data_IF_652526001084
#
_entry.id   IF_652526001084
#
_cell.length_a   1.000
_cell.length_b   1.000
_cell.length_c   1.000
_cell.angle_alpha   90.00
_cell.angle_beta   90.00
_cell.angle_gamma   90.00
#
_symmetry.space_group_name_H-M   'P 1'
#
loop_
_entity.id
_entity.type
_entity.pdbx_description
1 polymer ?
#
# COMPACT_ATOMS: atom_id res chain seq x y z
N UNK A 1 -11.98 0.76 16.58
CA UNK A 1 -12.82 0.81 15.32
C UNK A 1 -11.76 0.75 14.13
N UNK A 2 -10.96 1.99 13.96
CA UNK A 2 -9.87 1.46 12.91
C UNK A 2 -8.99 0.41 13.22
N UNK A 3 -8.19 0.25 14.44
CA UNK A 3 -7.09 -0.16 14.60
C UNK A 3 -8.00 -2.29 14.75
N UNK A 4 -9.17 -2.09 15.11
CA UNK A 4 -10.15 -3.28 14.97
C UNK A 4 -10.28 -4.06 13.97
N UNK A 5 -10.72 -3.14 12.80
CA UNK A 5 -10.45 -3.45 11.49
C UNK A 5 -9.24 -4.17 10.49
N UNK A 6 -7.92 -3.00 10.88
CA UNK A 6 -7.12 -3.40 10.39
C UNK A 6 -6.43 -4.99 11.22
N UNK A 7 -6.77 -5.12 12.69
CA UNK A 7 -6.52 -6.52 13.15
C UNK A 7 -7.34 -7.43 12.31
N UNK A 8 -8.46 -7.00 12.53
CA UNK A 8 -9.42 -8.34 11.35
C UNK A 8 -9.31 -8.11 10.18
N UNK A 9 -8.53 -7.55 9.44
CA UNK A 9 -8.22 -7.96 7.65
C UNK A 9 -7.03 -8.79 7.89
N UNK A 10 -5.70 -8.22 8.87
CA UNK A 10 -4.39 -8.78 9.33
C UNK A 10 -4.74 -10.58 9.61
N UNK A 11 -5.50 -10.61 10.53
CA UNK A 11 -6.00 -12.17 10.80
C UNK A 11 -6.46 -12.61 9.49
N UNK A 12 -7.33 -11.95 8.86
CA UNK A 12 -8.36 -12.96 8.10
C UNK A 12 -6.93 -13.17 6.75
N UNK A 13 -6.32 -12.16 6.24
CA UNK A 13 -5.48 -12.54 4.71
C UNK A 13 -4.33 -13.68 5.69
N UNK A 14 -3.38 -13.43 7.22
CA UNK A 14 -2.68 -14.63 7.75
C UNK A 14 -3.49 -16.19 7.38
N UNK A 15 -4.40 -16.18 8.18
CA UNK A 15 -5.48 -17.36 7.47
C UNK A 15 -5.72 -18.01 6.50
N UNK A 16 -5.58 -16.80 5.09
CA UNK A 16 -5.75 -17.11 3.99
C UNK A 16 -4.78 -17.73 3.51
N UNK A 17 -3.56 -17.20 4.10
CA UNK A 17 -1.78 -17.15 3.40
C UNK A 17 -1.82 -16.57 2.09
N UNK A 18 -2.25 -15.45 2.15
CA UNK A 18 -2.59 -14.37 1.07
C UNK A 18 -1.15 -12.99 1.73
N UNK A 19 -0.11 -13.33 1.45
CA UNK A 19 0.95 -11.90 1.05
C UNK A 19 0.06 -10.71 0.75
N UNK A 20 0.37 -9.85 2.09
CA UNK A 20 0.32 -8.24 1.45
C UNK A 20 0.70 -7.40 2.32
N UNK A 21 0.68 -6.23 2.09
CA UNK A 21 1.13 -5.19 2.82
C UNK A 21 -0.07 -3.91 2.96
N UNK A 22 -0.30 -3.18 4.23
CA UNK A 22 -0.91 -1.60 4.08
C UNK A 22 0.01 -0.44 3.22
N UNK A 23 -0.63 0.18 2.89
CA UNK A 23 -0.09 1.27 1.82
C UNK A 23 -0.67 2.52 2.08
N UNK A 24 -0.03 3.72 1.36
CA UNK A 24 -1.15 4.96 1.05
C UNK A 24 -1.24 5.32 2.39
N UNK A 25 -2.38 6.17 2.47
CA UNK A 25 -2.62 6.58 3.66
C UNK A 25 -2.25 6.23 5.46
N UNK A 26 -2.37 4.97 5.44
CA UNK A 26 -2.21 4.18 6.67
C UNK A 26 -0.94 3.62 7.08
N UNK A 27 0.24 3.37 6.02
CA UNK A 27 1.14 3.51 6.04
C UNK A 27 2.05 4.63 6.58
N UNK A 28 1.96 5.91 5.84
CA UNK A 28 1.62 7.42 6.29
C UNK A 28 2.38 7.89 7.55
N UNK A 29 0.55 7.24 8.58
CA UNK A 29 0.70 7.26 9.69
C UNK A 29 2.06 6.80 10.27
N UNK A 30 2.48 6.21 10.32
CA UNK A 30 3.62 5.85 10.63
C UNK A 30 4.98 6.64 10.61
N UNK A 31 5.53 6.65 9.35
CA UNK A 31 6.43 7.89 8.74
C UNK A 31 6.73 9.01 8.37
N UNK A 32 5.48 9.59 8.36
CA UNK A 32 5.00 10.70 7.22
C UNK A 32 4.78 11.69 8.81
N UNK A 33 3.81 13.25 8.19
CA UNK A 33 2.69 13.62 9.13
C UNK A 33 1.51 13.23 8.54
N UNK A 34 1.00 12.69 10.11
CA UNK A 34 -0.07 12.50 9.94
C UNK A 34 -1.36 13.38 9.24
N UNK A 35 -2.06 12.59 8.54
CA UNK A 35 -3.21 13.36 8.07
C UNK A 35 -4.72 12.09 7.62
N UNK A 36 -5.70 13.00 8.42
CA UNK A 36 -7.13 11.93 8.11
C UNK A 36 -7.07 11.71 7.22
N UNK A 37 -7.17 10.36 7.15
CA UNK A 37 -7.51 8.81 5.71
C UNK A 37 -8.89 7.87 6.59
N UNK A 38 -9.51 7.91 5.30
CA UNK A 38 -10.99 7.15 5.39
C UNK A 38 -10.76 6.07 4.21
N UNK A 39 -9.77 5.44 4.04
CA UNK A 39 -9.46 4.90 3.12
C UNK A 39 -8.54 3.75 3.70
N UNK A 40 -8.34 2.53 3.67
CA UNK A 40 -7.07 1.15 3.70
C UNK A 40 -7.37 0.78 2.12
N UNK A 41 -5.53 0.94 1.89
CA UNK A 41 -5.35 0.50 0.60
C UNK A 41 -4.21 -0.49 0.84
N UNK A 42 -4.41 -1.87 0.17
CA UNK A 42 -3.49 -3.02 0.77
C UNK A 42 -3.09 -3.90 -0.76
N UNK A 43 -1.67 -3.66 -1.10
CA UNK A 43 -1.08 -4.56 -2.25
C UNK A 43 -1.39 -5.90 -1.68
N UNK A 44 -1.90 -6.83 -2.43
CA UNK A 44 -1.81 -8.17 -2.31
C UNK A 44 -0.80 -9.01 -3.24
N UNK A 45 0.20 -9.74 -2.73
CA UNK A 45 1.06 -10.84 -3.12
C UNK A 45 0.30 -11.70 -4.15
N UNK A 46 -1.23 -12.24 -4.38
CA UNK A 46 -2.13 -12.96 -5.50
C UNK A 46 -2.44 -11.93 -6.65
N UNK A 47 -2.04 -12.60 -7.93
CA UNK A 47 -2.81 -11.50 -9.00
C UNK A 47 -4.83 -12.44 -9.05
N UNK A 48 -4.97 -12.12 -9.71
CA UNK A 48 -6.90 -11.96 -10.10
C UNK A 48 -6.94 -13.40 -10.52
N UNK A 49 -6.01 -14.25 -11.05
CA UNK A 49 -6.39 -15.76 -10.71
C UNK A 49 -7.10 -16.47 -9.67
N UNK A 50 -6.72 -15.83 -8.65
CA UNK A 50 -6.95 -16.39 -7.14
C UNK A 50 -7.86 -15.21 -6.77
N UNK A 51 -8.54 -14.36 -6.95
CA UNK A 51 -9.86 -13.77 -7.35
C UNK A 51 -10.86 -14.44 -5.85
N UNK A 52 -10.79 -15.36 -6.28
CA UNK A 52 -12.14 -16.50 -5.61
C UNK A 52 -11.77 -16.53 -3.99
N UNK A 53 -9.91 -16.69 -3.91
CA UNK A 53 -9.48 -16.79 -2.41
C UNK A 53 -9.65 -15.44 -1.57
N UNK A 54 -9.57 -14.36 -1.76
CA UNK A 54 -9.81 -12.78 -1.54
C UNK A 54 -11.89 -12.68 -1.35
N UNK A 55 -12.55 -13.09 -2.40
CA UNK A 55 -13.36 -13.22 -1.68
C UNK A 55 -14.32 -14.18 -0.64
N UNK A 56 -13.66 -15.08 -0.74
CA UNK A 56 -13.68 -15.96 0.45
C UNK A 56 -13.30 -15.05 2.01
N UNK A 57 -11.93 -14.27 1.84
CA UNK A 57 -12.02 -13.46 2.73
C UNK A 57 -12.34 -12.08 3.20
N UNK A 58 -13.08 -11.51 2.11
CA UNK A 58 -13.94 -10.76 2.24
C UNK A 58 -15.03 -10.96 2.55
N UNK A 59 -15.76 -12.16 2.30
CA UNK A 59 -17.26 -12.56 2.49
C UNK A 59 -16.96 -12.99 4.26
N UNK A 60 -16.27 -13.67 4.63
CA UNK A 60 -15.91 -14.16 5.72
C UNK A 60 -15.77 -12.64 6.83
N UNK A 61 -15.36 -11.48 6.32
CA UNK A 61 -15.10 -10.58 7.00
C UNK A 61 -16.69 -9.69 6.89
N UNK A 62 -17.17 -10.00 6.64
CA UNK A 62 -18.69 -8.98 6.35
C UNK A 62 -18.65 -8.18 5.22
N UNK A 63 -17.12 -7.83 4.71
CA UNK A 63 -17.13 -6.88 3.54
C UNK A 63 -18.36 -6.80 2.54
N UNK A 64 -18.44 -5.76 1.75
CA UNK A 64 -19.25 -5.55 0.55
C UNK A 64 -18.26 -4.89 -0.51
N UNK A 65 -18.78 -6.19 -1.84
CA UNK A 65 -17.39 -5.38 -2.74
C UNK A 65 -18.53 -4.15 -3.55
N UNK A 66 -17.82 -3.04 -4.05
CA UNK A 66 -18.32 -1.76 -4.21
C UNK A 66 -18.77 -2.06 -6.20
N UNK A 67 -17.95 -3.03 -6.67
CA UNK A 67 -18.47 -3.08 -8.09
C UNK A 67 -18.45 -4.20 -8.27
N UNK A 68 -18.98 -4.76 -9.10
CA UNK A 68 -19.28 -6.33 -9.88
C UNK A 68 -17.75 -7.32 -9.68
N UNK A 69 -17.69 -8.14 -9.16
CA UNK A 69 -15.72 -8.32 -7.87
C UNK A 69 -15.04 -8.58 -9.82
N UNK A 70 -15.37 -9.66 -10.38
CA UNK A 70 -15.15 -10.85 -11.58
C UNK A 70 -14.94 -9.32 -12.56
N UNK A 71 -15.70 -8.35 -12.89
CA UNK A 71 -15.27 -8.00 -14.09
C UNK A 71 -14.63 -6.81 -13.88
N UNK A 72 -14.95 -6.23 -12.94
CA UNK A 72 -13.71 -4.67 -12.45
C UNK A 72 -12.34 -5.14 -12.36
N UNK A 73 -12.53 -6.21 -11.23
CA UNK A 73 -11.04 -6.06 -10.48
C UNK A 73 -10.29 -7.09 -11.49
N UNK A 74 -10.60 -7.83 -12.94
CA UNK A 74 -10.17 -8.25 -13.86
C UNK A 74 -9.49 -7.41 -14.91
N UNK A 75 -10.26 -6.24 -14.99
CA UNK A 75 -9.70 -5.22 -15.76
C UNK A 75 -9.19 -3.96 -14.98
N UNK A 76 -9.15 -3.64 -13.83
CA UNK A 76 -8.56 -2.97 -12.82
C UNK A 76 -7.58 -3.36 -11.87
N UNK A 77 -6.99 -4.30 -11.73
CA UNK A 77 -6.67 -4.89 -10.65
C UNK A 77 -6.79 -4.91 -9.46
N UNK A 78 -8.23 -4.05 -9.37
CA UNK A 78 -8.46 -3.82 -7.37
C UNK A 78 -9.80 -4.49 -7.46
N UNK A 79 -10.01 -4.91 -6.41
CA UNK A 79 -11.58 -5.13 -5.64
C UNK A 79 -11.68 -4.00 -4.49
N UNK A 80 -12.32 -2.86 -4.90
CA UNK A 80 -13.10 -1.94 -4.21
C UNK A 80 -13.91 -2.44 -3.30
N UNK A 81 -13.93 -2.43 -1.68
CA UNK A 81 -14.81 -2.73 -0.65
C UNK A 81 -15.27 -2.01 0.38
N UNK A 82 -16.33 -2.21 0.78
CA UNK A 82 -16.74 -1.13 2.30
C UNK A 82 -17.37 -1.90 3.20
N UNK A 83 -17.25 -1.56 4.57
CA UNK A 83 -17.80 -1.99 5.72
C UNK A 83 -18.98 -1.46 5.92
N UNK A 84 -20.20 -2.60 5.99
CA UNK A 84 -21.41 -1.95 5.87
C UNK A 84 -21.86 -0.97 7.53
N UNK A 85 -20.65 -1.27 8.30
CA UNK A 85 -21.32 -0.47 9.40
C UNK A 85 -20.47 0.56 9.93
N UNK A 86 -19.50 0.99 8.92
CA UNK A 86 -18.50 1.52 9.25
C UNK A 86 -18.48 2.38 7.23
N UNK A 87 -18.26 3.86 7.30
CA UNK A 87 -18.13 4.62 5.86
C UNK A 87 -16.18 4.57 5.79
N UNK A 88 -15.89 3.17 5.32
CA UNK A 88 -14.24 2.81 5.68
C UNK A 88 -14.76 1.93 4.06
N UNK A 89 -13.59 2.50 3.49
CA UNK A 89 -13.32 2.01 1.73
C UNK A 89 -12.14 1.79 2.36
N UNK A 90 -12.25 0.06 1.39
CA UNK A 90 -11.03 -0.93 1.49
C UNK A 90 -10.23 -1.36 -0.45
N UNK A 91 -9.08 -1.12 -0.61
CA UNK A 91 -9.41 -1.41 -1.52
C UNK A 91 -8.19 -2.37 -1.96
N UNK A 92 -8.81 -3.68 -2.00
CA UNK A 92 -7.51 -4.66 -2.13
C UNK A 92 -7.19 -4.47 -3.75
N UNK A 93 -5.38 -4.49 -4.05
CA UNK A 93 -4.69 -4.22 -5.44
C UNK A 93 -4.49 -5.45 -5.28
N UNK A 94 -4.40 -6.27 -6.24
CA UNK A 94 -3.75 -7.47 -6.86
C UNK A 94 -2.13 -7.25 -7.57
N UNK A 95 -1.29 -7.43 -7.26
CA UNK A 95 -0.06 -7.31 -7.85
C UNK A 95 1.13 -9.00 -7.76
N UNK A 96 1.43 -8.67 -8.59
CA UNK A 96 2.78 -9.60 -9.17
C UNK A 96 4.18 -9.25 -9.60
N UNK A 97 4.15 -8.57 -9.48
CA UNK A 97 5.70 -7.59 -10.13
C UNK A 97 6.37 -8.04 -9.14
N UNK A 98 8.04 -7.90 -9.77
CA UNK A 98 9.13 -7.72 -8.84
C UNK A 98 9.08 -7.22 -8.01
N UNK A 99 8.80 -5.84 -8.03
CA UNK A 99 8.78 -4.71 -7.27
C UNK A 99 7.68 -5.06 -5.83
N UNK A 100 6.61 -5.45 -6.50
CA UNK A 100 5.42 -5.79 -4.88
C UNK A 100 5.97 -6.99 -4.42
N UNK A 101 6.85 -7.55 -4.96
CA UNK A 101 7.00 -9.09 -4.25
C UNK A 101 7.48 -8.83 -3.53
N UNK A 102 8.74 -8.19 -3.68
CA UNK A 102 10.06 -7.40 -2.82
C UNK A 102 9.59 -6.90 -1.96
N UNK A 103 8.66 -5.88 -2.45
CA UNK A 103 8.19 -4.66 -0.90
C UNK A 103 6.85 -5.28 0.09
N UNK A 104 6.32 -6.41 0.02
CA UNK A 104 5.53 -7.57 0.50
C UNK A 104 6.37 -7.79 1.49
N UNK A 105 7.53 -8.36 0.94
CA UNK A 105 8.81 -9.69 2.00
C UNK A 105 9.21 -8.37 2.92
N UNK A 106 9.33 -7.15 2.33
CA UNK A 106 10.18 -5.80 3.62
C UNK A 106 9.51 -5.42 4.37
N UNK A 107 8.37 -5.89 4.26
CA UNK A 107 7.05 -5.13 5.10
C UNK A 107 7.40 -5.01 6.40
N UNK A 108 7.06 -4.14 7.32
CA UNK A 108 7.15 -3.93 8.56
C UNK A 108 5.96 -4.54 9.02
N UNK A 109 6.57 -5.20 10.35
CA UNK A 109 5.42 -5.60 11.45
C UNK A 109 5.20 -4.93 12.20
N UNK A 110 4.02 -4.26 12.21
CA UNK A 110 3.45 -3.74 13.71
C UNK A 110 2.30 -3.93 14.18
N UNK A 111 2.47 -4.11 15.69
CA UNK A 111 1.60 -4.60 16.52
C UNK A 111 0.32 -3.92 17.18
N UNK A 112 -0.91 -4.62 16.06
CA UNK A 112 -2.29 -3.72 16.36
C UNK A 112 -3.16 -4.58 17.00
N UNK A 113 -3.82 -4.06 17.85
CA UNK A 113 -4.58 -5.02 18.75
C UNK A 113 -3.68 -6.31 19.34
N UNK A 114 -3.94 -7.15 19.14
CA UNK A 114 -3.15 -9.16 19.38
C UNK A 114 -2.94 -9.35 18.10
N UNK A 115 -2.80 -9.10 16.97
CA UNK A 115 -2.49 -9.09 15.78
C UNK A 115 -1.27 -8.54 15.19
N UNK A 116 -0.26 -8.98 14.14
CA UNK A 116 0.75 -7.73 13.70
C UNK A 116 0.40 -7.86 12.11
N UNK A 117 0.63 -6.13 11.66
CA UNK A 117 0.23 -6.01 10.36
C UNK A 117 1.15 -5.66 10.13
N UNK A 118 0.70 -5.81 8.12
CA UNK A 118 2.04 -5.53 7.35
C UNK A 118 1.69 -4.57 6.79
N UNK A 119 2.73 -3.46 7.08
CA UNK A 119 2.64 -1.89 6.89
C UNK A 119 3.96 -2.24 5.62
N UNK A 120 3.56 -1.60 4.65
CA UNK A 120 5.07 -0.95 3.94
C UNK A 120 6.03 -0.68 4.33
N UNK A 121 7.63 -0.20 3.65
CA UNK A 121 8.67 0.10 4.62
C UNK A 121 8.38 2.04 4.17
N UNK A 122 9.31 2.09 5.23
CA UNK A 122 9.31 4.14 4.07
C UNK A 122 9.70 4.33 3.19
N UNK A 123 10.68 3.25 2.54
CA UNK A 123 10.83 3.51 1.71
C UNK A 123 10.35 2.91 0.05
N UNK A 124 9.22 1.97 0.34
CA UNK A 124 8.28 1.37 -0.28
C UNK A 124 7.07 3.02 -0.33
N UNK A 125 7.07 3.10 0.37
CA UNK A 125 5.34 4.03 0.51
C UNK A 125 6.05 5.81 0.02
N UNK A 126 7.52 5.85 0.14
CA UNK A 126 8.05 7.05 -0.68
C UNK A 126 8.08 6.56 -2.39
N UNK A 127 8.51 5.19 -2.61
CA UNK A 127 8.69 4.69 -4.02
C UNK A 127 6.81 4.79 -5.03
N UNK A 128 6.05 4.00 -4.12
CA UNK A 128 4.64 4.33 -4.11
C UNK A 128 3.77 5.48 -4.47
N UNK A 129 4.46 6.65 -3.47
CA UNK A 129 3.95 7.95 -3.24
C UNK A 129 4.69 8.74 -4.05
N UNK A 130 6.00 8.76 -4.89
CA UNK A 130 6.47 9.25 -6.08
C UNK A 130 6.19 8.90 -7.74
N UNK A 131 5.73 7.58 -7.16
CA UNK A 131 4.89 6.87 -8.62
C UNK A 131 3.82 7.25 -8.85
N UNK A 132 2.73 7.54 -7.97
CA UNK A 132 1.68 7.82 -8.05
C UNK A 132 1.90 9.90 -8.51
N UNK A 133 2.58 10.32 -7.85
CA UNK A 133 3.23 11.44 -8.43
C UNK A 133 1.97 12.90 -8.23
N UNK A 134 0.80 12.54 -7.18
CA UNK A 134 -0.35 13.64 -7.23
C UNK A 134 0.80 14.94 -6.11
N UNK A 135 0.36 15.86 -6.55
CA UNK A 135 0.76 17.01 -5.09
C UNK A 135 1.54 16.36 -4.04
N UNK A 136 0.10 16.47 -3.38
CA UNK A 136 -0.18 15.59 -2.06
C UNK A 136 0.63 14.57 -1.60
N UNK A 137 0.80 13.49 -2.60
CA UNK A 137 2.01 12.23 -2.61
C UNK A 137 3.41 12.70 -2.52
N UNK A 138 4.00 14.07 -3.36
CA UNK A 138 4.95 14.71 -2.92
C UNK A 138 5.13 15.20 -1.98
N UNK A 139 4.30 15.84 -1.35
CA UNK A 139 4.64 16.59 0.23
C UNK A 139 4.36 15.43 1.21
N UNK A 140 3.64 14.23 0.92
CA UNK A 140 3.76 13.11 2.16
C UNK A 140 5.22 12.60 1.95
N UNK A 141 5.90 12.66 0.42
CA UNK A 141 7.49 12.06 0.60
C UNK A 141 8.52 12.92 1.47
N UNK A 142 8.20 14.29 1.22
CA UNK A 142 9.14 15.22 1.78
C UNK A 142 8.83 15.26 3.42
N UNK A 143 8.02 15.00 4.05
CA UNK A 143 7.55 14.56 5.16
C UNK A 143 8.19 13.21 5.84
N UNK A 144 8.27 12.06 4.98
CA UNK A 144 8.88 10.65 5.13
C UNK A 144 10.47 11.02 5.37
N UNK A 145 10.87 11.76 3.87
CA UNK A 145 12.56 12.41 4.05
C UNK A 145 12.96 12.94 5.30
N UNK A 146 11.62 13.83 5.86
CA UNK A 146 12.41 14.40 6.98
C UNK A 146 12.32 13.62 8.36
N UNK A 147 11.36 12.63 8.47
CA UNK A 147 11.31 12.02 9.94
C UNK A 147 12.24 10.63 10.13
N UNK A 148 12.63 10.35 8.64
CA UNK A 148 12.84 8.83 8.41
C UNK A 148 14.88 9.38 7.89
N UNK A 149 16.00 9.59 9.15
CA UNK A 149 17.27 9.66 8.47
C UNK A 149 17.97 8.72 7.84
N UNK A 150 17.72 7.38 8.85
CA UNK A 150 18.25 6.23 8.21
C UNK A 150 17.43 5.44 6.63
N UNK A 151 17.06 5.88 5.72
CA UNK A 151 16.23 5.73 4.50
C UNK A 151 17.75 5.11 3.70
N UNK A 152 17.41 3.75 2.80
CA UNK A 152 17.81 3.22 1.93
C UNK A 152 17.81 3.63 0.57
N UNK A 153 18.21 5.01 0.62
CA UNK A 153 18.25 5.91 -0.48
C UNK A 153 19.00 5.03 -1.83
N UNK A 154 19.42 4.14 -2.12
CA UNK A 154 19.98 3.48 -2.59
C UNK A 154 18.61 2.13 -3.68
N UNK A 155 18.02 2.02 -2.71
CA UNK A 155 16.94 0.98 -2.84
C UNK A 155 15.89 1.70 -3.57
N UNK A 156 15.54 3.07 -3.18
CA UNK A 156 14.45 4.10 -3.84
C UNK A 156 14.51 4.13 -5.18
N UNK A 157 16.21 4.44 -5.15
CA UNK A 157 16.82 5.15 -6.46
C UNK A 157 16.73 3.55 -8.18
N UNK A 158 16.64 2.69 -7.42
CA UNK A 158 17.20 0.89 -7.60
C UNK A 158 15.32 0.87 -8.34
N UNK A 159 14.70 0.82 -7.36
CA UNK A 159 12.88 0.53 -8.15
C UNK A 159 12.48 1.71 -8.81
N UNK A 160 12.87 3.15 -8.37
CA UNK A 160 12.20 4.00 -9.42
C UNK A 160 12.98 4.07 -10.58
N UNK A 161 14.32 3.60 -11.28
CA UNK A 161 14.59 3.45 -12.04
C UNK A 161 14.11 2.50 -13.15
N UNK A 162 13.93 1.14 -12.49
CA UNK A 162 12.96 0.19 -13.33
C UNK A 162 11.57 0.20 -13.31
N UNK A 163 11.02 0.97 -12.67
CA UNK A 163 9.44 1.75 -12.76
C UNK A 163 9.67 3.06 -13.76
N UNK A 164 10.96 3.56 -13.91
CA UNK A 164 10.57 4.71 -15.12
C UNK A 164 10.38 4.03 -15.99
N UNK A 165 11.72 2.85 -16.45
CA UNK A 165 11.33 2.51 -18.04
C UNK A 165 10.61 1.74 -18.06
N UNK A 166 10.10 0.83 -17.00
CA UNK A 166 8.97 0.72 -17.73
C UNK A 166 7.24 1.75 -18.10
N UNK A 167 7.45 2.48 -17.76
CA UNK A 167 6.30 4.00 -17.65
C UNK A 167 6.64 5.37 -18.69
N UNK A 168 8.03 5.02 -19.09
CA UNK A 168 8.36 6.03 -19.54
C UNK A 168 8.41 7.62 -19.06
N UNK A 169 8.83 7.32 -17.78
CA UNK A 169 8.27 8.40 -16.25
C UNK A 169 9.79 8.64 -16.23
N UNK A 170 10.42 10.03 -16.04
CA UNK A 170 11.55 10.29 -15.22
C UNK A 170 11.50 10.39 -13.40
N UNK A 171 11.15 8.95 -12.89
CA UNK A 171 10.69 9.11 -11.84
C UNK A 171 11.63 9.66 -10.75
N UNK A 172 13.41 9.10 -10.90
CA UNK A 172 14.29 9.05 -10.62
C UNK A 172 15.03 10.65 -10.09
N UNK A 173 14.14 10.87 -11.34
CA UNK A 173 14.70 12.56 -11.37
C UNK A 173 13.29 13.60 -10.29
N UNK A 174 12.29 12.52 -10.38
CA UNK A 174 11.16 13.74 -9.46
C UNK A 174 11.75 13.60 -7.75
N UNK A 175 12.41 11.88 -7.28
CA UNK A 175 12.48 11.89 -6.18
C UNK A 175 13.81 12.59 -6.08
N UNK A 176 15.04 12.79 -7.20
CA UNK A 176 16.30 13.23 -6.39
C UNK A 176 16.08 15.09 -6.29
N UNK A 177 14.65 15.55 -6.72
CA UNK A 177 14.68 16.90 -6.89
C UNK A 177 13.83 16.62 -5.23
N UNK A 178 12.92 16.19 -4.98
CA UNK A 178 12.56 16.02 -3.97
C UNK A 178 13.63 16.15 -2.29
N UNK A 179 14.31 15.10 -2.78
CA UNK A 179 15.68 14.80 -1.90
C UNK A 179 16.36 16.53 -1.77
N UNK A 180 16.53 16.71 -2.64
CA UNK A 180 17.65 18.10 -2.97
C UNK A 180 16.50 19.15 -1.81
N UNK A 181 15.01 19.21 -2.07
CA UNK A 181 14.86 20.41 -1.47
C UNK A 181 14.35 19.72 0.28
N UNK A 182 14.56 18.85 0.45
CA UNK A 182 14.51 18.51 1.63
C UNK A 182 16.16 18.40 2.50
N UNK A 183 16.99 18.14 2.04
CA UNK A 183 18.78 18.27 2.42
C UNK A 183 18.95 19.60 2.24
N UNK A 184 18.92 20.69 1.26
CA UNK A 184 19.20 21.66 0.89
C UNK A 184 18.10 23.08 1.97
#
# INVERSE_FOLDING_TARGET
MFEDLLEKIARALDRADIPYMLIGGQALLLYGEPRLTRDIDITLGISTNQLHRLLSVVDEMGLKPLADPWDFTVKTMVLPCQYPTVDIRIDFIFSFSPYESQAILRANRVAIGSSRVNFASPEDLIIHKVFAGRPRDLEDVKSVLLKNKDLDRKYIRRWLKDLSESLNEPLVRKFNTLVKEVDG
#
